data_IF_645299645045
#
_entry.id   IF_645299645045
#
_cell.length_a   1.000
_cell.length_b   1.000
_cell.length_c   1.000
_cell.angle_alpha   90.00
_cell.angle_beta   90.00
_cell.angle_gamma   90.00
#
_symmetry.space_group_name_H-M   'P 1'
#
loop_
_entity.id
_entity.type
_entity.pdbx_description
1 polymer ?
#
# COMPACT_ATOMS: atom_id res chain seq x y z
N UNK A 1 22.80 -0.72 34.78
CA UNK A 1 22.80 0.24 33.36
C UNK A 1 21.90 0.99 33.66
N UNK A 2 21.89 2.36 33.44
CA UNK A 2 21.15 3.24 33.48
C UNK A 2 20.67 3.91 32.38
N UNK A 3 20.06 4.44 31.93
CA UNK A 3 19.88 5.45 30.35
C UNK A 3 18.52 6.38 30.83
N UNK A 4 19.06 7.92 31.05
CA UNK A 4 17.83 8.57 31.98
C UNK A 4 18.06 9.75 30.75
N UNK A 5 17.39 9.73 29.85
CA UNK A 5 17.27 11.10 28.87
C UNK A 5 17.91 11.23 27.71
N UNK A 6 17.98 11.68 26.76
CA UNK A 6 19.12 11.11 25.32
C UNK A 6 18.55 10.72 24.62
N UNK A 7 18.91 10.70 23.48
CA UNK A 7 18.69 9.43 22.20
C UNK A 7 19.78 8.94 21.56
N UNK A 8 18.96 7.59 21.38
CA UNK A 8 19.55 6.54 21.15
C UNK A 8 19.11 6.28 19.49
N UNK A 9 19.64 6.44 18.47
CA UNK A 9 18.67 6.32 17.19
C UNK A 9 18.98 4.94 16.60
N UNK A 10 19.79 4.13 16.80
CA UNK A 10 19.79 2.63 16.51
C UNK A 10 21.08 2.05 17.40
N UNK A 11 20.44 1.11 17.94
CA UNK A 11 21.22 -0.15 18.39
C UNK A 11 21.50 -1.18 18.09
N UNK A 12 22.20 -1.88 17.45
CA UNK A 12 22.04 -3.73 16.56
C UNK A 12 23.13 -4.70 17.48
N UNK A 13 22.29 -5.37 17.85
CA UNK A 13 22.94 -6.69 17.98
C UNK A 13 23.68 -7.38 17.41
N UNK A 14 25.25 -8.08 17.22
CA UNK A 14 25.96 -9.46 16.33
C UNK A 14 25.12 -10.07 16.06
N UNK A 15 25.41 -10.66 14.59
CA UNK A 15 24.47 -11.91 14.27
C UNK A 15 25.97 -12.70 14.24
N UNK A 16 25.06 -14.25 14.87
CA UNK A 16 26.00 -15.20 14.63
C UNK A 16 25.56 -16.60 14.98
N UNK A 17 26.19 -17.57 15.30
CA UNK A 17 26.03 -18.86 15.97
C UNK A 17 24.61 -18.44 17.20
N UNK A 18 24.73 -17.44 17.95
CA UNK A 18 23.82 -17.00 19.03
C UNK A 18 23.52 -15.46 18.85
N UNK A 19 22.41 -14.68 18.29
CA UNK A 19 22.15 -13.27 18.26
C UNK A 19 22.74 -12.63 19.54
N UNK A 20 23.37 -11.47 19.65
CA UNK A 20 23.70 -10.46 20.77
C UNK A 20 22.62 -9.40 20.92
N UNK A 21 22.47 -9.42 21.95
CA UNK A 21 21.43 -7.89 22.15
C UNK A 21 21.26 -6.63 21.58
N UNK A 22 20.68 -5.78 21.14
CA UNK A 22 20.67 -4.56 20.62
C UNK A 22 21.30 -3.49 21.66
N UNK A 23 20.29 -3.27 22.66
CA UNK A 23 20.78 -3.02 24.11
C UNK A 23 20.79 -3.84 25.22
N UNK A 24 21.77 -4.35 25.60
CA UNK A 24 22.08 -5.28 26.91
C UNK A 24 22.77 -5.01 28.03
N UNK A 25 22.05 -5.72 29.30
CA UNK A 25 22.56 -5.33 30.23
C UNK A 25 23.10 -6.78 31.31
N UNK A 26 24.38 -6.98 31.54
CA UNK A 26 24.16 -7.92 32.49
C UNK A 26 23.70 -8.13 33.79
N UNK A 27 23.35 -6.96 34.62
CA UNK A 27 22.47 -6.55 35.35
C UNK A 27 21.51 -5.70 35.50
N UNK A 28 20.86 -4.91 36.31
CA UNK A 28 19.84 -4.07 36.39
C UNK A 28 20.08 -3.11 34.91
N UNK A 29 19.08 -3.17 34.49
CA UNK A 29 18.70 -2.06 33.68
C UNK A 29 17.60 -0.99 33.73
N UNK A 30 17.78 0.34 33.42
CA UNK A 30 16.52 1.14 34.00
C UNK A 30 16.66 2.44 32.90
N UNK A 31 15.75 2.32 32.01
CA UNK A 31 15.29 3.16 31.11
C UNK A 31 14.23 4.54 31.47
N UNK A 32 14.35 5.61 31.89
CA UNK A 32 13.63 6.53 32.15
C UNK A 32 14.12 7.90 31.83
N UNK A 33 12.88 9.03 32.90
CA UNK A 33 13.02 10.07 32.49
C UNK A 33 12.65 10.65 30.67
N UNK A 34 13.86 11.24 30.22
CA UNK A 34 12.93 11.47 28.73
C UNK A 34 14.16 10.62 27.84
N UNK A 35 14.29 9.62 28.24
CA UNK A 35 15.04 8.56 27.00
C UNK A 35 14.59 8.42 25.99
N UNK A 36 15.22 8.85 25.38
CA UNK A 36 14.11 7.93 23.72
C UNK A 36 15.25 7.05 22.75
N UNK A 37 14.65 5.97 23.03
CA UNK A 37 15.64 4.74 21.68
C UNK A 37 14.73 5.10 20.87
N UNK A 38 15.49 5.06 19.40
CA UNK A 38 14.26 4.88 18.06
C UNK A 38 14.24 3.80 17.76
N UNK A 39 15.61 2.71 17.82
CA UNK A 39 15.44 1.34 17.23
C UNK A 39 16.37 1.06 17.79
N UNK A 40 16.08 -0.34 18.45
CA UNK A 40 17.24 -1.13 19.28
C UNK A 40 16.75 -2.57 18.39
N UNK A 41 17.95 -3.23 18.49
CA UNK A 41 17.37 -4.63 17.30
C UNK A 41 18.44 -5.34 17.94
N UNK A 42 17.59 -6.45 18.04
CA UNK A 42 18.85 -8.18 18.64
C UNK A 42 19.49 -8.41 17.11
N UNK A 43 20.73 -9.30 16.91
CA UNK A 43 21.57 -10.14 16.44
C UNK A 43 20.58 -11.00 15.64
N UNK A 44 20.70 -11.75 14.02
CA UNK A 44 20.35 -12.67 14.04
C UNK A 44 21.44 -13.85 14.36
N UNK A 45 20.57 -14.86 15.00
CA UNK A 45 21.18 -16.61 15.07
C UNK A 45 21.00 -17.79 13.71
N UNK A 46 22.32 -18.46 13.81
CA UNK A 46 21.83 -19.56 12.88
C UNK A 46 21.47 -20.78 13.69
N UNK A 47 22.45 -21.11 15.14
CA UNK A 47 22.75 -22.16 15.69
C UNK A 47 21.96 -21.98 17.02
N UNK A 48 21.48 -21.20 17.48
CA UNK A 48 21.02 -20.49 19.09
C UNK A 48 19.88 -19.80 18.94
N UNK A 49 19.77 -18.75 19.93
CA UNK A 49 18.52 -18.33 20.11
C UNK A 49 19.44 -16.96 19.18
N UNK A 50 18.05 -15.95 18.42
CA UNK A 50 18.66 -14.28 18.27
C UNK A 50 18.66 -13.68 19.29
N UNK A 51 19.14 -12.58 19.34
CA UNK A 51 19.12 -11.88 20.51
C UNK A 51 17.84 -10.92 20.68
N UNK A 52 18.21 -10.35 22.09
CA UNK A 52 16.62 -9.32 22.30
C UNK A 52 17.15 -8.07 21.66
N UNK A 53 16.29 -7.27 21.12
CA UNK A 53 15.95 -5.58 20.85
C UNK A 53 16.85 -5.35 22.62
N UNK A 54 15.87 -5.14 23.80
CA UNK A 54 16.53 -4.70 24.69
C UNK A 54 16.77 -5.56 25.98
N UNK A 55 17.96 -5.82 26.53
CA UNK A 55 17.79 -7.19 27.56
C UNK A 55 18.82 -6.77 28.95
N UNK A 56 18.04 -6.98 29.66
CA UNK A 56 18.57 -7.69 31.10
C UNK A 56 19.06 -8.51 31.68
N UNK A 57 20.20 -9.24 32.56
CA UNK A 57 20.60 -10.33 32.80
C UNK A 57 19.64 -11.43 33.25
N UNK A 58 20.26 -12.67 33.18
CA UNK A 58 19.16 -13.46 34.48
C UNK A 58 18.60 -13.42 35.34
N UNK A 59 19.27 -12.49 36.28
CA UNK A 59 18.37 -12.71 37.85
C UNK A 59 18.68 -10.68 38.30
N UNK A 60 18.17 -10.20 36.54
CA UNK A 60 18.15 -8.59 36.62
C UNK A 60 16.73 -8.20 36.47
N UNK A 61 16.42 -6.72 36.87
CA UNK A 61 15.44 -6.03 36.96
C UNK A 61 15.48 -5.58 35.55
N UNK A 62 14.85 -5.03 34.89
CA UNK A 62 14.75 -4.17 33.84
C UNK A 62 13.43 -3.71 33.71
N UNK A 63 13.78 -1.86 34.21
CA UNK A 63 12.49 -0.91 34.12
C UNK A 63 12.87 -0.04 32.91
N UNK A 64 11.27 -0.05 33.01
CA UNK A 64 10.73 1.22 31.37
C UNK A 64 10.02 2.23 33.02
N UNK A 65 10.42 3.45 32.60
CA UNK A 65 9.41 3.92 33.59
C UNK A 65 9.72 5.87 33.45
N UNK A 66 8.85 6.89 33.88
CA UNK A 66 8.65 8.09 33.74
C UNK A 66 8.07 8.38 32.11
N UNK A 67 8.55 8.95 31.14
CA UNK A 67 8.48 9.78 30.29
C UNK A 67 9.43 9.01 29.01
N UNK A 68 10.20 7.56 29.23
CA UNK A 68 10.60 7.43 27.86
C UNK A 68 9.92 6.84 27.08
N UNK A 69 10.53 6.88 25.98
CA UNK A 69 10.22 6.21 24.70
C UNK A 69 10.49 5.40 23.80
N UNK A 70 10.29 4.02 23.59
CA UNK A 70 11.01 3.34 23.09
C UNK A 70 10.19 3.21 21.47
N UNK A 71 10.73 3.58 20.60
CA UNK A 71 9.98 3.32 19.31
C UNK A 71 10.08 1.85 18.73
N UNK A 72 11.49 1.37 18.38
CA UNK A 72 11.01 -0.24 18.06
C UNK A 72 12.30 -0.72 18.82
N UNK A 73 11.87 -1.99 19.42
CA UNK A 73 12.49 -2.53 20.20
C UNK A 73 12.49 -4.79 19.36
N UNK A 74 13.17 -5.17 18.59
CA UNK A 74 13.02 -6.15 17.78
C UNK A 74 13.87 -7.04 17.88
N UNK A 75 13.03 -8.09 18.27
CA UNK A 75 14.23 -9.18 18.53
C UNK A 75 14.93 -9.88 17.04
N UNK A 76 16.19 -10.38 17.20
CA UNK A 76 16.88 -11.34 16.30
C UNK A 76 16.07 -12.50 15.71
N UNK A 77 16.25 -12.34 14.42
CA UNK A 77 15.89 -13.93 13.64
C UNK A 77 16.44 -15.29 14.47
N UNK A 78 15.92 -16.30 14.49
CA UNK A 78 16.99 -17.56 14.69
C UNK A 78 16.51 -18.65 13.37
N UNK A 79 17.38 -19.74 13.10
CA UNK A 79 17.08 -20.17 11.65
C UNK A 79 16.59 -21.54 12.62
N UNK A 80 17.96 -21.83 13.78
CA UNK A 80 17.55 -23.34 14.06
C UNK A 80 16.73 -23.11 15.97
N UNK A 81 16.81 -21.99 16.70
CA UNK A 81 16.33 -21.90 18.11
C UNK A 81 15.34 -20.85 18.39
N UNK A 82 15.39 -20.49 19.69
CA UNK A 82 13.89 -19.23 19.62
C UNK A 82 14.49 -17.60 18.64
N UNK A 83 13.52 -17.25 18.18
CA UNK A 83 13.66 -16.23 18.21
C UNK A 83 13.90 -14.97 19.42
N UNK A 84 14.45 -14.31 19.08
CA UNK A 84 14.82 -13.64 20.39
C UNK A 84 13.81 -12.60 20.67
N UNK A 85 13.77 -12.13 21.92
CA UNK A 85 12.65 -11.25 22.53
C UNK A 85 12.62 -9.55 21.69
N UNK A 86 11.44 -8.69 21.73
CA UNK A 86 11.65 -7.50 21.68
C UNK A 86 12.09 -6.83 23.00
N UNK A 87 11.68 -7.10 24.60
CA UNK A 87 11.71 -6.57 25.36
C UNK A 87 12.69 -7.50 26.40
N UNK A 88 13.30 -8.12 26.79
CA UNK A 88 13.68 -9.36 27.71
C UNK A 88 14.19 -9.14 28.93
N UNK A 89 13.67 -9.08 29.99
CA UNK A 89 14.25 -9.60 31.31
C UNK A 89 14.41 -11.20 31.99
N UNK A 90 16.04 -11.78 32.04
CA UNK A 90 15.59 -13.08 32.53
C UNK A 90 15.27 -13.09 34.14
N UNK A 91 14.81 -12.23 34.93
CA UNK A 91 14.38 -11.74 35.84
C UNK A 91 12.47 -11.26 35.98
N UNK A 92 12.81 -9.83 36.18
CA UNK A 92 11.73 -8.85 36.39
C UNK A 92 11.47 -7.85 34.97
N UNK A 93 10.32 -7.94 34.09
CA UNK A 93 10.18 -6.53 33.16
C UNK A 93 9.04 -5.63 34.24
N UNK A 94 9.52 -4.74 34.58
CA UNK A 94 8.42 -3.65 35.43
C UNK A 94 8.58 -2.28 34.29
N UNK A 95 7.28 -2.42 33.99
CA UNK A 95 6.64 -0.50 32.65
C UNK A 95 5.91 0.06 33.97
N UNK A 96 6.04 1.33 33.46
CA UNK A 96 5.24 2.32 34.15
C UNK A 96 4.66 3.25 33.64
N UNK A 97 4.06 3.87 32.90
CA UNK A 97 3.48 5.11 32.21
C UNK A 97 4.28 5.61 31.13
N UNK A 98 4.94 4.74 30.14
CA UNK A 98 6.12 5.13 29.30
C UNK A 98 5.08 4.48 28.06
N UNK A 99 5.35 5.02 27.19
CA UNK A 99 5.47 4.59 25.33
C UNK A 99 6.04 3.79 24.66
N UNK A 100 6.13 2.61 24.56
CA UNK A 100 6.58 1.47 24.13
C UNK A 100 5.93 1.21 22.45
N UNK A 101 6.09 1.67 21.00
CA UNK A 101 5.42 2.05 20.08
C UNK A 101 5.76 0.81 19.36
N UNK A 102 6.80 -0.37 19.05
CA UNK A 102 6.36 -1.13 18.66
C UNK A 102 7.49 -2.48 19.80
N UNK A 103 7.37 -3.14 20.05
CA UNK A 103 8.07 -4.33 20.67
C UNK A 103 7.77 -5.69 20.19
N UNK A 104 8.74 -6.15 19.15
CA UNK A 104 7.94 -7.69 18.59
C UNK A 104 9.44 -8.34 18.50
N UNK A 105 9.05 -9.71 18.60
CA UNK A 105 9.72 -10.92 18.92
C UNK A 105 10.20 -11.08 17.71
N UNK A 106 11.71 -11.89 17.96
CA UNK A 106 12.14 -12.82 16.34
C UNK A 106 11.35 -13.53 15.78
N UNK A 107 11.45 -13.67 14.61
CA UNK A 107 10.83 -14.54 13.59
C UNK A 107 11.80 -16.12 13.85
N UNK A 108 11.54 -17.34 14.03
CA UNK A 108 12.17 -18.26 13.83
C UNK A 108 11.54 -19.65 12.67
N UNK A 109 12.81 -20.61 11.64
CA UNK A 109 12.73 -20.92 10.73
C UNK A 109 12.86 -22.58 10.96
N UNK A 110 13.33 -22.73 12.31
CA UNK A 110 13.73 -24.31 12.13
C UNK A 110 12.44 -25.21 12.53
N UNK A 111 12.51 -26.82 12.59
CA UNK A 111 11.44 -27.46 12.77
C UNK A 111 10.91 -27.83 14.31
N UNK A 112 11.67 -27.40 14.97
CA UNK A 112 11.20 -27.20 16.18
C UNK A 112 11.09 -25.66 16.79
N UNK A 113 11.12 -24.43 16.54
CA UNK A 113 11.62 -23.01 16.08
C UNK A 113 10.13 -22.78 17.18
N UNK A 114 10.39 -21.94 18.39
CA UNK A 114 9.78 -20.37 18.57
C UNK A 114 9.88 -19.22 18.34
N UNK A 115 9.13 -18.65 18.06
CA UNK A 115 9.09 -17.02 17.92
C UNK A 115 9.23 -16.65 19.36
N UNK A 116 10.27 -15.43 18.78
CA UNK A 116 10.70 -14.61 20.22
C UNK A 116 9.12 -13.48 20.43
N UNK A 117 9.14 -13.77 22.03
CA UNK A 117 7.74 -12.23 22.54
C UNK A 117 8.14 -11.17 22.13
N UNK A 118 7.24 -10.25 22.14
CA UNK A 118 7.15 -9.08 22.53
C UNK A 118 8.04 -8.38 23.43
N UNK A 119 7.27 -8.33 24.29
CA UNK A 119 7.81 -8.87 26.05
C UNK A 119 7.72 -9.94 26.41
N UNK A 120 9.48 -10.15 26.98
CA UNK A 120 9.00 -11.65 27.89
C UNK A 120 10.17 -11.36 29.19
N UNK A 121 9.49 -11.92 30.42
CA UNK A 121 10.39 -12.52 31.48
C UNK A 121 9.82 -13.26 32.51
N UNK A 122 10.79 -13.97 33.28
CA UNK A 122 10.19 -14.29 34.80
C UNK A 122 8.49 -13.94 34.74
N UNK A 123 8.95 -12.54 35.47
CA UNK A 123 7.68 -11.83 36.01
C UNK A 123 7.86 -10.59 34.88
N UNK A 124 6.29 -10.21 34.74
CA UNK A 124 6.26 -8.95 33.70
C UNK A 124 5.16 -8.39 34.55
N UNK A 125 5.84 -6.82 34.58
CA UNK A 125 4.54 -6.16 35.56
C UNK A 125 4.07 -4.70 34.75
N UNK A 126 3.34 -4.76 34.22
CA UNK A 126 2.55 -3.09 33.54
C UNK A 126 1.81 -2.54 34.33
N UNK A 127 1.82 -1.87 34.59
CA UNK A 127 1.00 -0.50 35.73
C UNK A 127 0.75 0.90 34.87
N UNK A 128 1.01 0.52 33.78
CA UNK A 128 0.25 1.61 32.53
C UNK A 128 1.43 2.17 31.40
N UNK A 129 1.09 2.88 30.73
CA UNK A 129 1.50 3.51 29.37
C UNK A 129 1.41 2.98 27.98
N UNK A 130 1.29 3.35 27.06
CA UNK A 130 0.90 3.16 25.56
C UNK A 130 2.13 2.13 25.16
N UNK A 131 1.44 0.56 24.99
CA UNK A 131 1.90 -0.57 24.56
C UNK A 131 1.59 -0.96 23.24
N UNK A 132 2.71 -1.57 22.18
CA UNK A 132 2.42 -2.10 21.08
C UNK A 132 3.09 -3.01 21.01
N UNK A 133 2.62 -4.46 21.29
CA UNK A 133 3.83 -5.58 21.18
C UNK A 133 3.16 -6.69 20.49
N UNK A 134 4.16 -7.79 19.80
CA UNK A 134 3.93 -8.38 18.94
C UNK A 134 5.00 -9.67 19.08
N UNK A 135 4.44 -10.86 18.81
CA UNK A 135 5.13 -11.90 18.99
C UNK A 135 5.52 -12.64 17.95
N UNK A 136 7.00 -13.17 17.57
CA UNK A 136 7.87 -13.67 16.66
C UNK A 136 6.68 -14.61 16.22
N UNK A 137 6.57 -15.10 14.54
CA UNK A 137 6.71 -16.25 14.05
C UNK A 137 7.29 -17.35 13.75
N UNK A 138 7.08 -18.88 13.95
CA UNK A 138 7.56 -20.09 14.44
C UNK A 138 6.53 -20.77 14.10
N UNK A 139 6.85 -22.09 14.49
CA UNK A 139 6.50 -23.28 14.28
C UNK A 139 5.49 -23.11 15.44
N UNK A 140 5.89 -22.97 16.78
CA UNK A 140 5.26 -22.14 17.78
C UNK A 140 5.19 -20.40 17.94
N UNK A 141 4.30 -19.82 17.31
CA UNK A 141 4.29 -18.10 17.47
C UNK A 141 5.00 -17.77 18.83
N UNK A 142 5.55 -17.00 18.89
CA UNK A 142 5.03 -16.15 20.05
C UNK A 142 4.58 -15.60 20.60
N UNK A 143 4.47 -15.15 21.87
CA UNK A 143 3.30 -14.11 23.03
C UNK A 143 3.68 -12.63 22.72
N UNK A 144 2.72 -12.00 22.46
CA UNK A 144 2.99 -10.17 22.58
C UNK A 144 3.69 -10.01 23.90
N UNK A 145 3.27 -10.74 25.12
CA UNK A 145 3.75 -10.63 26.21
C UNK A 145 3.60 -11.83 26.57
N UNK A 146 4.73 -12.07 27.54
CA UNK A 146 5.12 -13.71 28.28
C UNK A 146 6.30 -13.46 29.72
N UNK A 147 5.43 -14.17 29.93
CA UNK A 147 5.75 -14.07 31.60
C UNK A 147 5.18 -15.82 32.30
N UNK A 148 6.58 -15.75 33.58
CA UNK A 148 5.94 -17.08 34.63
C UNK A 148 4.68 -16.28 35.39
N UNK A 149 4.44 -15.22 35.33
CA UNK A 149 3.46 -14.15 36.34
C UNK A 149 3.62 -12.84 35.16
N UNK A 150 2.40 -12.96 35.04
CA UNK A 150 2.02 -11.39 34.32
C UNK A 150 1.41 -10.77 35.08
N UNK A 151 1.30 -9.39 35.20
CA UNK A 151 0.43 -8.37 35.67
C UNK A 151 0.22 -7.59 35.15
N UNK A 152 -0.94 -6.99 35.24
CA UNK A 152 -1.01 -5.70 33.99
C UNK A 152 -2.14 -4.83 34.85
N UNK A 153 -1.89 -3.53 34.96
CA UNK A 153 -3.10 -2.74 35.27
C UNK A 153 -2.76 -1.29 35.42
N UNK A 154 -3.94 -0.44 35.92
CA UNK A 154 -3.65 0.85 35.56
C UNK A 154 -3.88 1.81 36.47
N UNK A 155 -3.16 1.36 37.71
CA UNK A 155 -3.40 1.70 39.13
C UNK A 155 -2.22 3.49 38.87
N UNK A 156 -1.51 2.88 38.12
CA UNK A 156 -0.51 4.70 38.46
C UNK A 156 -0.66 5.46 37.15
N UNK A 157 -0.68 5.14 36.30
CA UNK A 157 -0.73 5.61 34.91
C UNK A 157 -1.80 5.02 33.81
N UNK A 158 -2.55 6.10 33.13
CA UNK A 158 -3.21 5.31 31.83
C UNK A 158 -2.95 4.38 31.29
N UNK A 159 -3.42 3.49 31.01
CA UNK A 159 -2.92 2.19 30.38
C UNK A 159 -3.70 1.98 29.28
N UNK A 160 -3.12 1.63 27.43
CA UNK A 160 -3.11 1.19 26.70
C UNK A 160 -2.35 0.16 26.17
N UNK A 161 -3.08 -0.74 25.39
CA UNK A 161 -2.33 -2.16 25.09
C UNK A 161 -2.74 -2.75 24.09
N UNK A 162 -1.95 -3.17 23.31
CA UNK A 162 -2.48 -4.14 21.49
C UNK A 162 -1.40 -4.90 22.27
N UNK A 163 -1.58 -5.83 22.21
CA UNK A 163 -0.50 -7.42 22.67
C UNK A 163 -1.14 -8.53 21.32
N UNK A 164 -0.43 -8.70 20.28
CA UNK A 164 -0.51 -9.32 19.47
C UNK A 164 0.19 -10.74 18.74
N UNK A 165 -0.75 -11.94 18.92
CA UNK A 165 0.51 -13.25 18.67
C UNK A 165 -0.31 -14.21 17.27
N UNK A 166 0.53 -14.51 16.62
CA UNK A 166 0.60 -15.64 15.41
C UNK A 166 -0.62 -16.56 16.22
N UNK A 167 -0.15 -17.05 16.86
CA UNK A 167 -1.38 -18.03 17.52
C UNK A 167 -2.42 -17.66 18.26
N UNK A 168 -3.15 -18.83 18.43
CA UNK A 168 -4.30 -18.52 19.69
C UNK A 168 -3.80 -18.66 21.08
N UNK A 169 -4.93 -17.68 21.47
CA UNK A 169 -4.36 -17.51 23.20
C UNK A 169 -3.20 -17.48 23.40
N UNK A 170 -2.54 -16.82 22.95
CA UNK A 170 -0.98 -16.50 23.10
C UNK A 170 -0.56 -14.94 23.29
N UNK A 171 -1.75 -13.92 22.76
CA UNK A 171 -1.28 -12.50 23.04
C UNK A 171 -0.83 -12.33 24.27
N UNK A 172 -1.52 -12.74 25.16
CA UNK A 172 -0.84 -12.66 26.72
C UNK A 172 -0.68 -13.79 27.23
N UNK A 173 0.95 -14.30 27.63
CA UNK A 173 0.88 -16.02 28.66
C UNK A 173 1.64 -15.63 29.54
N UNK A 174 0.68 -16.61 30.26
CA UNK A 174 1.09 -16.51 31.85
C UNK A 174 1.81 -17.88 32.25
N UNK A 175 2.65 -18.25 32.55
CA UNK A 175 3.06 -19.28 32.87
C UNK A 175 2.44 -20.42 33.72
N UNK A 176 2.15 -19.48 35.08
CA UNK A 176 1.32 -19.78 36.03
C UNK A 176 -0.03 -20.68 36.29
N UNK A 177 -0.50 -20.75 35.09
CA UNK A 177 -2.01 -21.20 34.46
C UNK A 177 -2.98 -20.28 34.04
N UNK A 178 -2.50 -18.43 34.89
CA UNK A 178 -3.82 -17.77 34.91
C UNK A 178 -4.14 -17.29 33.14
N UNK A 179 -5.35 -16.85 33.08
CA UNK A 179 -6.27 -16.80 31.85
C UNK A 179 -5.85 -15.26 31.94
N UNK A 180 -5.99 -14.23 31.10
CA UNK A 180 -6.24 -12.65 30.87
C UNK A 180 -6.72 -12.36 31.57
N UNK A 181 -8.47 -12.56 32.28
CA UNK A 181 -9.11 -11.75 32.89
C UNK A 181 -8.56 -12.39 34.84
N UNK A 182 -7.61 -13.19 34.44
CA UNK A 182 -6.95 -13.54 35.70
C UNK A 182 -5.93 -12.51 36.35
N UNK A 183 -5.39 -12.08 34.99
CA UNK A 183 -3.65 -11.09 34.92
C UNK A 183 -4.23 -9.46 34.57
N UNK A 184 -5.33 -9.04 34.16
CA UNK A 184 -5.83 -7.88 33.48
C UNK A 184 -6.44 -7.42 34.70
N UNK A 185 -5.74 -6.43 35.52
CA UNK A 185 -6.70 -5.48 36.94
C UNK A 185 -6.59 -4.27 36.41
N UNK A 186 -7.70 -3.72 35.99
CA UNK A 186 -8.01 -2.29 35.21
C UNK A 186 -8.77 -1.72 36.66
N UNK A 187 -9.14 -0.81 37.39
CA UNK A 187 -9.58 -0.16 38.23
C UNK A 187 -10.50 0.89 37.64
N UNK A 188 -11.36 1.29 38.41
CA UNK A 188 -12.32 2.62 37.79
C UNK A 188 -11.78 3.91 38.88
N UNK A 189 -10.53 4.09 38.69
CA UNK A 189 -9.76 5.29 39.32
C UNK A 189 -9.94 6.41 38.55
N UNK A 190 -10.51 6.60 37.49
CA UNK A 190 -10.39 7.60 36.86
C UNK A 190 -9.36 7.48 35.62
N UNK A 191 -8.80 7.00 35.56
CA UNK A 191 -7.23 6.71 34.90
C UNK A 191 -8.29 5.27 33.84
N UNK A 192 -7.76 5.98 32.40
CA UNK A 192 -7.82 5.16 31.05
C UNK A 192 -7.33 3.52 30.95
N UNK A 193 -8.13 2.57 31.25
CA UNK A 193 -7.49 1.43 31.27
C UNK A 193 -7.82 0.71 29.57
N UNK A 194 -6.78 0.01 28.84
CA UNK A 194 -7.32 -0.88 27.87
C UNK A 194 -6.54 -1.59 27.28
N UNK A 195 -7.00 -2.89 27.48
CA UNK A 195 -5.88 -3.62 26.70
C UNK A 195 -6.48 -4.61 25.57
N UNK A 196 -6.32 -4.62 24.54
CA UNK A 196 -6.37 -5.39 23.38
C UNK A 196 -5.67 -6.33 22.73
N UNK A 197 -6.36 -7.57 22.63
CA UNK A 197 -5.72 -8.49 22.37
C UNK A 197 -5.79 -8.98 20.91
N UNK A 198 -5.01 -9.08 20.24
CA UNK A 198 -4.94 -10.42 18.82
C UNK A 198 -4.83 -11.20 18.86
N UNK A 199 -5.32 -12.71 18.65
CA UNK A 199 -4.72 -13.65 18.31
C UNK A 199 -5.51 -14.33 17.41
N UNK A 200 -4.65 -14.78 16.55
CA UNK A 200 -4.80 -15.86 15.17
C UNK A 200 -6.10 -14.20 14.36
N UNK A 201 -5.78 -13.49 14.37
CA UNK A 201 -6.71 -12.09 14.24
C UNK A 201 -8.40 -12.19 14.85
N UNK A 202 -8.47 -12.96 15.47
CA UNK A 202 -9.35 -12.84 17.05
C UNK A 202 -9.22 -10.95 17.57
N UNK A 203 -9.98 -10.43 18.04
CA UNK A 203 -9.75 -9.74 18.70
C UNK A 203 -10.48 -9.50 20.04
N UNK A 204 -9.83 -9.62 21.03
CA UNK A 204 -10.78 -9.38 22.83
C UNK A 204 -10.26 -7.80 23.57
N UNK A 205 -10.87 -7.33 23.74
CA UNK A 205 -10.82 -6.38 24.31
C UNK A 205 -11.06 -6.58 25.92
N UNK A 206 -10.36 -5.64 26.71
CA UNK A 206 -10.75 -5.26 28.50
C UNK A 206 -10.46 -3.97 28.72
N UNK A 207 -11.71 -3.63 29.63
CA UNK A 207 -11.43 -1.89 29.77
C UNK A 207 -11.67 -1.63 31.50
N UNK A 208 -11.67 -0.96 31.49
CA UNK A 208 -11.69 -0.55 33.26
C UNK A 208 -12.89 0.41 33.65
N UNK A 209 -13.98 0.24 32.55
CA UNK A 209 -15.39 0.73 32.06
C UNK A 209 -16.57 -0.17 32.13
N UNK A 210 -17.51 -0.18 33.42
CA UNK A 210 -18.48 -1.31 33.42
C UNK A 210 -19.60 -0.55 33.27
N UNK A 211 -19.97 -1.34 31.38
CA UNK A 211 -20.92 -0.38 30.97
C UNK A 211 -21.90 -1.41 31.05
N UNK A 212 -22.95 -1.17 31.95
CA UNK A 212 -24.65 -1.97 32.04
C UNK A 212 -25.22 -2.65 30.70
N UNK A 213 -25.24 -4.11 29.77
CA UNK A 213 -25.63 -4.22 28.66
C UNK A 213 -25.07 -3.89 27.45
N UNK A 214 -23.34 -4.57 27.21
CA UNK A 214 -22.63 -5.09 26.32
C UNK A 214 -21.79 -6.29 25.89
N UNK A 215 -22.18 -6.75 24.55
CA UNK A 215 -21.26 -8.14 24.60
C UNK A 215 -20.35 -7.70 23.73
N UNK A 216 -18.99 -8.06 23.90
CA UNK A 216 -17.31 -8.23 23.48
C UNK A 216 -17.76 -9.70 22.60
N UNK A 217 -17.35 -9.79 21.39
CA UNK A 217 -16.96 -10.83 20.71
C UNK A 217 -16.10 -11.74 21.29
N UNK A 218 -16.03 -12.62 21.70
CA UNK A 218 -14.72 -13.79 22.89
C UNK A 218 -14.85 -13.65 24.17
N UNK A 219 -16.28 -12.97 24.64
CA UNK A 219 -16.19 -13.38 26.20
C UNK A 219 -17.75 -14.21 26.73
N UNK A 220 -17.22 -14.78 27.47
CA UNK A 220 -18.09 -15.48 27.96
C UNK A 220 -19.20 -14.63 29.18
N UNK A 221 -18.86 -13.15 28.98
CA UNK A 221 -19.76 -12.35 29.82
C UNK A 221 -20.41 -11.15 28.68
N UNK A 222 -21.16 -10.95 28.97
CA UNK A 222 -22.32 -9.92 27.87
C UNK A 222 -21.92 -8.57 28.37
N UNK A 223 -20.96 -7.73 27.13
CA UNK A 223 -21.01 -6.18 27.33
C UNK A 223 -21.02 -5.91 26.25
N UNK A 224 -22.00 -4.84 25.74
CA UNK A 224 -22.33 -3.72 24.60
C UNK A 224 -22.68 -2.67 25.01
N UNK A 225 -21.50 -1.72 24.12
CA UNK A 225 -21.11 -0.70 24.15
C UNK A 225 -22.24 0.11 23.19
N UNK A 226 -23.05 1.25 23.88
CA UNK A 226 -23.66 2.00 23.16
C UNK A 226 -22.61 2.80 22.15
N UNK A 227 -23.13 2.09 20.90
CA UNK A 227 -22.90 2.71 19.65
C UNK A 227 -23.35 4.06 19.28
N UNK A 228 -22.90 5.21 18.84
CA UNK A 228 -23.77 6.06 18.44
C UNK A 228 -24.13 5.81 17.49
N UNK A 229 -24.37 7.42 16.33
CA UNK A 229 -24.48 6.75 14.93
C UNK A 229 -23.64 6.72 14.06
N UNK A 230 -24.41 6.20 12.69
CA UNK A 230 -22.81 6.08 11.52
C UNK A 230 -22.28 7.69 11.30
N UNK A 231 -21.44 7.69 11.30
CA UNK A 231 -20.57 8.49 10.57
C UNK A 231 -19.92 8.15 9.24
N UNK A 232 -20.10 8.57 8.44
CA UNK A 232 -19.89 8.21 6.37
C UNK A 232 -19.17 9.00 6.01
N UNK A 233 -17.36 8.49 5.34
CA UNK A 233 -16.82 9.51 4.56
C UNK A 233 -16.76 8.51 3.65
N UNK A 234 -17.68 9.12 2.47
CA UNK A 234 -18.51 8.58 0.79
C UNK A 234 -16.97 8.51 0.36
N UNK A 235 -16.90 6.89 -0.28
CA UNK A 235 -16.02 6.31 -1.29
C UNK A 235 -16.31 7.58 -2.00
N UNK A 236 -14.58 7.77 -3.44
CA UNK A 236 -15.21 8.00 -4.67
C UNK A 236 -14.89 7.41 -5.56
N UNK A 237 -14.75 7.94 -6.81
CA UNK A 237 -14.26 6.89 -7.82
C UNK A 237 -13.02 5.75 -7.53
N UNK A 238 -12.23 6.45 -6.92
CA UNK A 238 -10.63 5.83 -6.85
C UNK A 238 -10.02 5.25 -5.38
N UNK A 239 -10.76 6.30 -4.04
CA UNK A 239 -10.46 6.39 -3.23
C UNK A 239 -11.50 5.49 -2.64
N UNK A 240 -10.86 4.07 -1.72
CA UNK A 240 -12.49 3.66 -0.11
C UNK A 240 -12.62 4.84 0.16
N UNK A 241 -13.83 4.56 1.03
CA UNK A 241 -14.25 5.24 1.98
C UNK A 241 -13.86 4.87 3.18
N UNK A 242 -15.00 4.80 3.83
CA UNK A 242 -15.16 4.62 5.57
C UNK A 242 -16.35 4.58 6.68
N UNK A 243 -17.20 4.02 7.01
CA UNK A 243 -18.10 4.41 8.07
C UNK A 243 -17.74 3.99 9.26
N UNK A 244 -17.99 4.67 10.23
CA UNK A 244 -17.60 4.58 11.54
C UNK A 244 -18.22 4.67 12.87
N UNK A 245 -18.51 4.40 13.97
CA UNK A 245 -19.39 5.18 14.86
C UNK A 245 -18.55 4.72 16.33
N UNK A 246 -18.75 5.47 17.01
CA UNK A 246 -17.98 5.53 18.65
C UNK A 246 -18.36 5.36 19.88
N UNK A 247 -18.56 3.93 20.60
CA UNK A 247 -19.40 4.31 22.04
C UNK A 247 -19.76 6.04 22.66
N UNK A 248 -20.93 5.78 22.83
CA UNK A 248 -21.67 7.31 23.31
C UNK A 248 -20.76 7.34 24.63
N UNK A 249 -20.43 6.31 25.73
CA UNK A 249 -19.96 6.56 27.00
C UNK A 249 -18.63 7.96 27.18
N UNK A 250 -18.63 8.58 27.76
CA UNK A 250 -17.91 9.71 27.65
C UNK A 250 -16.36 8.75 28.38
N UNK A 251 -15.70 9.00 27.49
CA UNK A 251 -13.97 8.46 27.58
C UNK A 251 -13.65 7.26 27.18
N UNK A 252 -14.90 6.31 26.37
CA UNK A 252 -15.18 5.36 26.34
C UNK A 252 -14.13 5.24 24.54
N UNK A 253 -13.42 4.36 24.04
CA UNK A 253 -12.19 4.73 23.15
C UNK A 253 -12.86 3.82 22.02
N UNK A 254 -13.92 2.35 22.18
CA UNK A 254 -14.11 1.53 21.12
C UNK A 254 -14.68 2.47 19.93
N UNK A 255 -14.00 2.35 18.70
CA UNK A 255 -14.89 2.54 17.22
C UNK A 255 -15.01 1.27 16.59
N UNK A 256 -16.28 1.31 16.01
CA UNK A 256 -16.44 0.02 15.32
C UNK A 256 -16.69 1.11 13.89
N UNK A 257 -15.65 0.09 12.88
CA UNK A 257 -15.06 0.82 11.67
C UNK A 257 -15.63 0.03 10.66
N UNK A 258 -15.96 0.19 9.43
CA UNK A 258 -16.36 -0.37 7.81
C UNK A 258 -15.86 0.39 7.35
N UNK A 259 -15.02 -0.34 6.44
CA UNK A 259 -14.50 0.03 4.89
C UNK A 259 -15.39 0.13 3.97
N UNK A 260 -15.51 1.10 2.98
CA UNK A 260 -16.49 1.20 2.22
C UNK A 260 -15.42 1.22 1.09
N UNK A 261 -15.62 -0.44 -0.07
CA UNK A 261 -14.78 0.15 -1.75
C UNK A 261 -15.33 0.97 -2.19
N UNK A 262 -13.98 1.57 -3.05
CA UNK A 262 -14.08 2.50 -4.41
C UNK A 262 -15.04 2.19 -5.20
N UNK A 263 -15.76 3.76 -5.60
CA UNK A 263 -16.72 3.65 -6.26
C UNK A 263 -16.77 2.64 -7.76
N UNK A 264 -15.40 2.68 -7.84
CA UNK A 264 -15.06 2.79 -9.53
C UNK A 264 -15.60 3.84 -10.12
N UNK A 265 -15.02 3.84 -11.47
CA UNK A 265 -15.60 4.69 -12.44
C UNK A 265 -16.93 4.14 -13.30
N UNK A 266 -17.98 5.19 -13.36
CA UNK A 266 -19.12 4.97 -14.34
C UNK A 266 -18.69 6.01 -15.22
N UNK A 267 -17.76 4.84 -16.36
CA UNK A 267 -17.84 5.39 -17.61
C UNK A 267 -19.16 6.13 -18.45
N UNK A 268 -19.17 6.75 -19.52
CA UNK A 268 -19.61 6.84 -20.70
C UNK A 268 -19.27 5.81 -21.79
N UNK A 269 -19.90 5.51 -22.93
CA UNK A 269 -19.64 4.89 -24.23
C UNK A 269 -18.44 5.76 -24.59
N UNK A 270 -17.38 5.09 -25.45
CA UNK A 270 -16.21 5.47 -26.07
C UNK A 270 -16.80 6.30 -26.88
N UNK A 271 -15.79 7.96 -27.22
CA UNK A 271 -16.80 8.75 -28.17
C UNK A 271 -14.94 8.86 -29.00
N UNK A 272 -15.16 9.24 -30.41
CA UNK A 272 -14.25 9.35 -31.27
C UNK A 272 -13.28 11.44 -30.99
N UNK A 273 -12.46 11.05 -31.06
CA UNK A 273 -11.77 12.81 -30.46
C UNK A 273 -11.71 12.88 -32.27
N UNK A 274 -12.44 14.06 -32.61
CA UNK A 274 -12.17 14.65 -33.41
C UNK A 274 -10.73 15.12 -34.32
N UNK A 275 -10.85 14.28 -35.59
CA UNK A 275 -9.18 14.12 -36.51
C UNK A 275 -8.40 13.51 -35.61
N UNK A 276 -9.07 12.92 -34.41
CA UNK A 276 -7.72 11.67 -33.98
C UNK A 276 -7.51 10.14 -34.01
N UNK A 277 -7.01 9.62 -33.90
CA UNK A 277 -7.01 8.18 -33.56
C UNK A 277 -7.06 7.44 -32.80
N UNK A 278 -7.93 8.54 -31.91
CA UNK A 278 -8.12 8.39 -30.18
C UNK A 278 -9.59 8.03 -30.03
N UNK A 279 -10.17 7.41 -29.11
CA UNK A 279 -11.14 7.81 -28.21
C UNK A 279 -11.09 8.40 -26.83
N UNK A 280 -12.01 8.53 -26.46
CA UNK A 280 -12.27 9.51 -25.20
C UNK A 280 -13.47 9.13 -24.44
N UNK A 281 -13.75 8.25 -22.94
CA UNK A 281 -14.93 8.28 -22.65
C UNK A 281 -15.01 9.44 -20.83
N UNK A 282 -16.25 9.83 -20.46
CA UNK A 282 -16.32 10.90 -19.20
C UNK A 282 -16.99 9.68 -18.06
N UNK A 283 -16.14 9.90 -16.85
CA UNK A 283 -16.82 9.47 -15.74
C UNK A 283 -17.82 10.51 -15.46
N UNK A 284 -19.17 9.63 -15.19
CA UNK A 284 -20.48 10.63 -14.90
C UNK A 284 -20.45 11.20 -13.52
N UNK A 285 -19.69 10.50 -12.77
CA UNK A 285 -19.50 10.50 -11.55
C UNK A 285 -18.37 11.75 -11.26
N UNK A 286 -17.16 11.32 -11.53
CA UNK A 286 -16.03 12.43 -11.28
C UNK A 286 -15.61 13.02 -12.14
N UNK A 287 -15.81 13.29 -13.92
CA UNK A 287 -15.31 13.92 -14.48
C UNK A 287 -14.23 13.61 -15.07
N UNK A 288 -13.76 12.28 -14.81
CA UNK A 288 -12.57 12.13 -15.26
C UNK A 288 -12.49 11.69 -16.78
N UNK A 289 -11.05 12.08 -17.48
CA UNK A 289 -11.51 11.50 -18.75
C UNK A 289 -10.47 10.29 -18.86
N UNK A 290 -10.37 9.12 -19.37
CA UNK A 290 -9.64 8.24 -20.26
C UNK A 290 -9.95 8.35 -21.71
N UNK A 291 -8.47 8.00 -21.83
CA UNK A 291 -8.00 8.13 -23.66
C UNK A 291 -7.47 6.54 -23.77
N UNK A 292 -8.28 6.25 -25.02
CA UNK A 292 -7.59 5.18 -25.46
C UNK A 292 -7.51 5.30 -27.11
N UNK A 293 -6.09 4.53 -27.43
CA UNK A 293 -5.88 4.51 -28.68
C UNK A 293 -6.46 3.35 -29.79
N UNK A 294 -6.91 3.90 -30.64
CA UNK A 294 -7.92 2.79 -31.43
C UNK A 294 -7.00 2.03 -32.67
N UNK A 295 -6.38 1.14 -32.29
CA UNK A 295 -5.56 0.07 -32.78
C UNK A 295 -6.08 -0.59 -33.14
N UNK A 296 -7.11 -0.60 -34.58
CA UNK A 296 -7.75 -1.75 -34.79
C UNK A 296 -6.11 -2.92 -35.80
N UNK A 297 -5.88 -3.65 -34.89
CA UNK A 297 -5.19 -4.94 -35.61
C UNK A 297 -5.73 -6.02 -36.49
N UNK A 298 -6.86 -5.51 -37.04
CA UNK A 298 -7.50 -6.31 -37.69
C UNK A 298 -6.95 -6.01 -39.49
N UNK A 299 -6.21 -6.75 -39.72
CA UNK A 299 -5.71 -6.93 -41.41
C UNK A 299 -5.52 -6.11 -42.19
N UNK A 300 -5.79 -5.10 -41.53
CA UNK A 300 -5.98 -3.68 -42.95
C UNK A 300 -4.64 -4.11 -43.49
N UNK A 301 -4.63 -3.88 -45.12
CA UNK A 301 -3.49 -4.27 -45.64
C UNK A 301 -3.41 -2.82 -46.71
N UNK A 302 -2.55 -1.83 -46.15
CA UNK A 302 -2.41 -0.47 -46.54
C UNK A 302 -1.50 -1.25 -48.19
N UNK A 303 -1.94 -0.41 -48.90
CA UNK A 303 -1.51 -0.54 -50.41
C UNK A 303 0.19 -0.27 -50.53
N UNK A 304 0.80 -0.99 -51.13
CA UNK A 304 2.23 -1.61 -51.19
C UNK A 304 3.14 0.08 -51.54
N UNK A 305 2.41 0.76 -52.29
CA UNK A 305 2.62 2.86 -52.78
C UNK A 305 2.53 3.38 -51.88
N UNK A 306 1.76 3.39 -51.06
CA UNK A 306 1.29 4.42 -49.94
C UNK A 306 2.59 4.62 -49.06
N UNK A 307 3.27 5.69 -49.04
CA UNK A 307 4.09 6.25 -48.03
C UNK A 307 4.10 7.26 -47.86
N UNK A 308 4.92 7.33 -46.28
CA UNK A 308 4.67 8.87 -45.39
C UNK A 308 6.27 9.21 -45.29
N UNK A 309 6.71 10.26 -45.93
CA UNK A 309 7.94 10.54 -45.81
C UNK A 309 7.31 11.73 -44.95
N UNK A 310 9.34 11.70 -43.85
CA UNK A 310 9.46 12.68 -43.42
C UNK A 310 10.13 13.83 -44.27
N UNK A 311 10.72 15.24 -43.04
CA UNK A 311 11.39 16.13 -43.65
C UNK A 311 12.68 15.69 -44.46
N UNK A 312 12.87 14.22 -44.17
CA UNK A 312 14.33 14.46 -44.69
C UNK A 312 13.99 13.38 -46.70
N UNK A 313 13.04 12.95 -46.57
CA UNK A 313 12.13 12.23 -47.26
C UNK A 313 12.40 10.73 -47.31
N UNK A 314 12.86 10.14 -46.26
CA UNK A 314 12.38 8.76 -45.60
C UNK A 314 11.07 8.40 -45.10
N UNK A 315 11.07 6.94 -46.14
CA UNK A 315 10.03 6.76 -45.77
C UNK A 315 9.52 5.98 -44.18
N UNK A 316 8.87 6.47 -43.36
CA UNK A 316 8.30 6.09 -41.97
C UNK A 316 6.94 5.75 -41.66
N UNK A 317 6.49 5.20 -42.60
CA UNK A 317 5.03 4.49 -42.61
C UNK A 317 5.42 3.39 -41.79
N UNK A 318 6.06 2.32 -41.96
CA UNK A 318 6.98 1.36 -40.98
C UNK A 318 7.11 1.56 -39.23
N UNK A 319 7.33 2.78 -39.58
CA UNK A 319 7.94 2.99 -37.82
C UNK A 319 6.95 3.76 -37.21
N UNK A 320 6.58 2.00 -35.81
CA UNK A 320 5.55 2.30 -35.19
C UNK A 320 5.70 3.65 -33.84
N UNK A 321 6.93 3.99 -33.97
CA UNK A 321 7.02 5.08 -33.13
C UNK A 321 6.56 6.51 -33.49
N UNK A 322 6.40 6.35 -35.36
CA UNK A 322 6.61 8.10 -35.57
C UNK A 322 5.54 7.79 -36.54
N UNK A 323 4.37 6.34 -36.98
CA UNK A 323 3.31 6.87 -37.65
C UNK A 323 2.70 5.66 -37.03
N UNK A 324 1.06 5.89 -36.83
CA UNK A 324 0.06 5.14 -35.93
C UNK A 324 -0.75 5.12 -37.23
N UNK A 325 -1.49 4.16 -37.47
CA UNK A 325 -2.43 3.85 -38.40
C UNK A 325 -3.73 3.66 -37.88
N UNK A 326 -4.79 3.32 -37.70
CA UNK A 326 -6.32 3.07 -37.09
C UNK A 326 -7.04 3.34 -38.40
N UNK A 327 -8.68 2.12 -38.37
CA UNK A 327 -9.73 2.74 -38.89
C UNK A 327 -10.74 2.87 -37.67
N UNK A 328 -11.33 3.55 -38.08
CA UNK A 328 -12.70 3.89 -37.10
C UNK A 328 -13.83 4.03 -38.56
N UNK A 329 -15.01 3.28 -38.12
CA UNK A 329 -15.64 2.88 -39.31
C UNK A 329 -15.33 2.90 -40.60
N UNK A 330 -15.36 4.06 -41.70
CA UNK A 330 -15.48 4.27 -43.13
C UNK A 330 -13.92 5.68 -42.88
N UNK A 331 -13.00 5.59 -42.07
CA UNK A 331 -12.46 6.63 -42.04
C UNK A 331 -10.94 5.96 -41.04
N UNK A 332 -10.09 5.81 -42.47
CA UNK A 332 -8.53 5.57 -41.83
C UNK A 332 -8.06 7.26 -41.53
N UNK A 333 -7.47 6.66 -40.38
CA UNK A 333 -6.45 8.02 -39.34
C UNK A 333 -5.01 7.61 -39.68
N UNK A 334 -4.60 8.24 -40.22
CA UNK A 334 -2.36 8.36 -40.41
C UNK A 334 -2.09 9.51 -39.92
N UNK A 335 -1.80 9.06 -38.53
CA UNK A 335 -1.08 10.26 -37.25
C UNK A 335 0.19 9.73 -37.33
N UNK A 336 0.68 10.98 -37.33
CA UNK A 336 2.07 10.75 -37.59
C UNK A 336 2.93 11.94 -36.56
N UNK A 337 4.26 11.49 -35.84
CA UNK A 337 4.34 12.09 -34.24
C UNK A 337 5.76 13.07 -34.85
N UNK A 338 5.19 13.82 -35.75
CA UNK A 338 6.48 15.18 -36.37
C UNK A 338 5.91 16.18 -36.64
N UNK A 339 6.37 17.22 -36.96
CA UNK A 339 5.52 18.65 -37.45
C UNK A 339 5.52 18.70 -38.64
N UNK A 340 6.34 18.00 -39.64
CA UNK A 340 6.49 17.75 -41.11
C UNK A 340 6.38 16.37 -41.29
N UNK A 341 5.35 16.44 -42.57
CA UNK A 341 5.39 14.66 -42.86
C UNK A 341 4.58 14.79 -44.33
N UNK A 342 4.61 13.75 -45.38
CA UNK A 342 4.01 14.13 -46.32
C UNK A 342 3.11 12.57 -46.65
N UNK A 343 2.12 12.30 -46.82
CA UNK A 343 1.64 11.37 -47.56
C UNK A 343 1.46 11.00 -49.26
N UNK A 344 2.19 10.19 -49.73
CA UNK A 344 2.63 10.14 -51.08
C UNK A 344 2.06 8.64 -51.13
N UNK A 345 1.48 8.64 -52.76
CA UNK A 345 1.72 7.57 -53.85
C UNK A 345 0.92 7.83 -54.97
N UNK A 346 -0.22 6.95 -55.23
CA UNK A 346 -0.79 7.34 -56.59
C UNK A 346 -2.31 7.06 -56.54
N UNK A 347 -3.15 7.77 -57.22
CA UNK A 347 -4.43 7.86 -56.93
C UNK A 347 -5.02 6.78 -56.76
N UNK A 348 -4.54 5.44 -57.34
CA UNK A 348 -5.19 3.69 -57.30
C UNK A 348 -4.78 3.65 -55.78
N UNK A 349 -3.83 4.11 -55.26
CA UNK A 349 -3.53 3.94 -53.88
C UNK A 349 -4.95 4.03 -53.12
N UNK A 350 -5.12 5.44 -53.06
CA UNK A 350 -5.99 6.03 -52.09
C UNK A 350 -7.36 5.75 -52.48
N UNK A 351 -7.75 5.69 -53.86
CA UNK A 351 -9.34 5.14 -54.19
C UNK A 351 -9.41 3.41 -54.11
N UNK A 352 -8.63 2.79 -54.19
CA UNK A 352 -8.15 1.48 -53.66
C UNK A 352 -8.81 1.23 -52.09
N UNK A 353 -8.41 2.11 -51.23
CA UNK A 353 -8.99 1.89 -50.18
C UNK A 353 -10.50 1.65 -49.80
N UNK A 354 -11.03 2.30 -50.97
CA UNK A 354 -12.69 1.99 -50.64
C UNK A 354 -13.23 0.36 -50.69
N UNK A 355 -12.27 0.22 -51.62
CA UNK A 355 -12.45 -1.70 -51.36
C UNK A 355 -12.40 -2.07 -49.81
N UNK A 356 -11.53 -1.51 -49.00
CA UNK A 356 -11.69 -1.63 -47.56
C UNK A 356 -12.62 -1.03 -46.40
N UNK A 357 -13.47 -0.44 -47.29
CA UNK A 357 -14.83 -0.11 -46.83
C UNK A 357 -13.97 1.18 -46.18
N UNK A 358 -12.87 2.07 -46.67
CA UNK A 358 -12.98 3.27 -46.26
C UNK A 358 -13.16 4.34 -46.96
N UNK A 359 -14.09 5.55 -47.15
CA UNK A 359 -14.37 6.52 -47.81
C UNK A 359 -13.87 7.58 -47.39
N UNK A 360 -12.90 7.94 -46.16
CA UNK A 360 -12.39 9.45 -45.89
C UNK A 360 -10.41 9.44 -44.97
N UNK A 361 -9.86 9.69 -45.49
CA UNK A 361 -8.53 9.66 -45.23
C UNK A 361 -8.28 11.06 -44.34
N UNK A 362 -7.98 10.18 -42.91
CA UNK A 362 -7.45 12.06 -42.25
C UNK A 362 -5.91 11.29 -42.20
N UNK A 363 -4.86 12.95 -42.10
CA UNK A 363 -3.84 12.58 -41.83
C UNK A 363 -3.08 13.81 -40.90
N UNK A 364 -2.63 13.88 -39.87
CA UNK A 364 -2.15 14.58 -39.29
C UNK A 364 -0.83 14.29 -38.45
N UNK A 365 -0.39 15.26 -38.44
CA UNK A 365 0.77 15.46 -37.79
C UNK A 365 0.93 16.46 -36.63
N UNK A 366 2.01 16.66 -35.66
CA UNK A 366 1.63 17.34 -34.57
C UNK A 366 1.10 18.70 -34.58
N UNK A 367 0.82 19.35 -35.65
CA UNK A 367 0.06 20.86 -35.33
C UNK A 367 -0.98 21.31 -37.21
N UNK A 368 -0.95 19.83 -37.30
CA UNK A 368 -1.96 19.57 -38.54
C UNK A 368 -2.59 18.73 -39.02
N UNK A 369 -4.08 18.65 -38.77
CA UNK A 369 -4.57 17.88 -39.56
C UNK A 369 -5.48 18.14 -41.07
N UNK A 370 -5.32 17.32 -41.77
CA UNK A 370 -6.27 17.18 -42.77
C UNK A 370 -7.21 16.49 -43.38
N UNK A 371 -8.59 16.24 -43.16
CA UNK A 371 -9.46 15.31 -44.02
C UNK A 371 -9.76 15.16 -45.39
N UNK A 372 -9.35 14.15 -46.24
CA UNK A 372 -9.07 13.73 -47.40
C UNK A 372 -10.63 13.03 -48.00
N UNK A 373 -11.62 13.34 -48.77
CA UNK A 373 -12.99 12.35 -49.24
C UNK A 373 -12.00 11.40 -50.21
N UNK A 374 -12.29 10.12 -50.06
CA UNK A 374 -12.06 9.42 -51.44
C UNK A 374 -12.63 9.66 -52.80
N UNK A 375 -14.31 10.01 -51.99
CA UNK A 375 -14.24 10.15 -53.22
C UNK A 375 -14.35 11.68 -54.68
N UNK A 376 -14.03 12.53 -53.34
CA UNK A 376 -13.48 13.81 -54.28
C UNK A 376 -12.06 14.10 -54.98
N UNK A 377 -11.65 12.77 -54.30
CA UNK A 377 -9.84 12.33 -55.02
C UNK A 377 -10.21 11.26 -56.27
N UNK A 378 -11.29 10.71 -56.48
CA UNK A 378 -11.34 9.56 -57.59
C UNK A 378 -11.60 10.40 -58.61
N UNK A 379 -12.13 11.41 -58.76
CA UNK A 379 -12.53 12.19 -60.29
C UNK A 379 -11.09 12.88 -60.74
N UNK A 380 -10.17 13.18 -59.80
CA UNK A 380 -8.95 13.99 -60.31
C UNK A 380 -7.58 13.70 -61.08
N UNK A 381 -7.87 12.44 -61.60
CA UNK A 381 -7.04 11.99 -62.78
C UNK A 381 -7.25 10.51 -62.77
N UNK A 382 -6.26 10.02 -63.40
CA UNK A 382 -5.99 8.24 -64.16
C UNK A 382 -5.57 7.86 -62.64
N UNK A 383 -6.13 6.29 -62.60
CA UNK A 383 -5.19 5.38 -61.48
C UNK A 383 -3.49 5.66 -60.92
N UNK A 384 -3.12 5.94 -62.21
CA UNK A 384 -1.26 5.87 -62.10
C UNK A 384 -1.02 7.64 -62.12
N UNK A 385 -1.78 8.27 -61.73
CA UNK A 385 -1.24 9.67 -61.67
C UNK A 385 -0.66 9.89 -59.91
N UNK A 386 0.53 10.40 -60.00
CA UNK A 386 1.13 10.59 -58.20
C UNK A 386 0.43 11.88 -57.82
N UNK A 387 0.07 11.31 -56.44
CA UNK A 387 -0.19 12.71 -55.33
C UNK A 387 0.34 12.72 -54.46
N UNK A 388 0.81 14.44 -53.42
CA UNK A 388 1.30 14.77 -52.02
C UNK A 388 0.88 15.36 -51.43
N UNK A 389 0.34 14.78 -50.40
CA UNK A 389 -0.95 15.28 -49.07
C UNK A 389 0.39 15.96 -48.08
N UNK A 390 0.95 17.11 -47.71
CA UNK A 390 2.31 17.58 -47.19
C UNK A 390 1.73 18.73 -46.26
N UNK A 391 2.41 18.27 -45.00
CA UNK A 391 1.82 18.87 -43.20
C UNK A 391 3.48 19.28 -43.29
N UNK A 392 3.18 20.88 -43.18
CA UNK A 392 4.40 21.74 -42.38
C UNK A 392 4.00 22.90 -41.84
N UNK A 393 4.51 22.64 -40.31
CA UNK A 393 3.99 22.94 -39.08
C UNK A 393 2.37 23.20 -39.25
N UNK A 394 1.87 24.53 -39.07
CA UNK A 394 0.31 24.50 -39.33
C UNK A 394 -0.29 24.64 -41.00
N UNK A 395 0.61 24.45 -42.06
CA UNK A 395 -0.01 24.46 -42.70
C UNK A 395 -0.03 23.01 -43.91
N UNK A 396 -1.17 22.78 -44.69
CA UNK A 396 -1.60 21.44 -45.29
C UNK A 396 -1.46 22.16 -47.01
N UNK A 397 -0.85 21.01 -48.24
CA UNK A 397 -1.30 21.28 -49.03
C UNK A 397 -1.66 19.87 -50.04
N UNK A 398 -2.16 19.93 -50.94
CA UNK A 398 -2.48 18.39 -52.11
C UNK A 398 -2.11 18.77 -53.16
N UNK A 399 -1.39 17.94 -53.38
CA UNK A 399 -1.11 17.99 -55.10
C UNK A 399 -1.55 16.74 -55.82
N UNK A 400 -1.96 16.74 -57.37
CA UNK A 400 -2.20 16.21 -58.39
C UNK A 400 -1.78 15.64 -59.23
N UNK A 401 -0.41 15.10 -59.58
CA UNK A 401 0.04 15.40 -60.99
C UNK A 401 1.03 16.63 -61.57
N UNK A 402 1.03 17.00 -60.00
CA UNK A 402 2.12 18.31 -60.15
C UNK A 402 0.73 19.85 -60.02
N UNK A 403 -0.48 19.67 -60.22
CA UNK A 403 -1.42 20.01 -60.00
C UNK A 403 -2.05 20.71 -58.17
N UNK A 404 -2.63 22.24 -58.01
CA UNK A 404 -2.50 22.21 -56.71
C UNK A 404 -3.85 21.92 -56.34
N UNK A 405 -4.58 21.57 -55.47
CA UNK A 405 -6.00 20.45 -55.23
C UNK A 405 -6.24 20.90 -53.58
N UNK A 406 -4.87 21.42 -52.74
CA UNK A 406 -5.48 22.07 -51.26
C UNK A 406 -6.89 22.36 -51.06
N UNK A 407 -7.44 23.30 -51.74
CA UNK A 407 -8.94 23.49 -51.74
C UNK A 407 -10.13 22.35 -51.28
N UNK A 408 -9.65 20.92 -51.29
CA UNK A 408 -10.15 19.91 -50.81
C UNK A 408 -9.92 19.29 -49.63
N UNK A 409 -8.86 19.65 -48.87
CA UNK A 409 -8.79 19.62 -47.72
C UNK A 409 -9.87 20.25 -46.85
N UNK A 410 -10.12 19.59 -45.55
CA UNK A 410 -11.01 19.64 -44.65
C UNK A 410 -9.92 19.84 -43.15
#
# INVERSE_FOLDING_TARGET
>A
MKIWGGTITKATGGSGKSGGDGIGSYGDLTISGSAKIETAQGGTSTDGNGGSGISSGSSSILTISGSANIGTAQGGASTNGTGGDGIHSGSVVKISGDTITKATGGNATGENSTGGSGIGGSFVNVEGGTINTTGGSGKSGGAGIDGDIVSISNTNTPLDITATSPDADKAIQSRDGKTPDKIIHLEENGKLGLVKLVENGITRLFHNRVYTGIILPGFSGSETHPLGEWHTEEPTCTEPGKKWRSCTVSGCVVTETEELPALGHQWSGWTPVEGGSREYRICAVCNAVEYRDVSHNSGFIIPTNLRVLDSTQTDILQNAQLVRLSQINDVLYIDVALETASLQGVLSDLTGLRSENIETVVFSTERCTSTLSLSDVAALGAGDTPFTLSHSGSTASFTVGGADHTALLR
#
